data_IF_471991255945
#
_entry.id   IF_471991255945
#
_cell.length_a   1.000
_cell.length_b   1.000
_cell.length_c   1.000
_cell.angle_alpha   90.00
_cell.angle_beta   90.00
_cell.angle_gamma   90.00
#
_symmetry.space_group_name_H-M   'P 1'
#
loop_
_entity.id
_entity.type
_entity.pdbx_description
1 polymer ?
#
# COMPACT_ATOMS: atom_id res chain seq x y z
N UNK A 1 -49.81 33.44 -48.96
CA UNK A 1 -49.42 33.13 -47.97
C UNK A 1 -48.26 31.78 -47.57
N UNK A 2 -46.90 32.27 -46.75
CA UNK A 2 -46.17 31.00 -46.18
C UNK A 2 -45.82 29.98 -47.62
N UNK A 3 -44.12 30.36 -47.99
CA UNK A 3 -43.13 29.66 -46.89
C UNK A 3 -42.85 28.59 -46.82
N UNK A 4 -41.61 28.19 -47.66
CA UNK A 4 -40.77 27.18 -48.13
C UNK A 4 -39.65 27.19 -46.86
N UNK A 5 -39.56 26.33 -45.71
CA UNK A 5 -38.81 26.26 -45.07
C UNK A 5 -38.13 24.73 -45.32
N UNK A 6 -36.54 25.07 -45.40
CA UNK A 6 -35.18 24.00 -45.95
C UNK A 6 -35.39 22.81 -44.97
N UNK A 7 -35.27 21.92 -45.08
CA UNK A 7 -34.20 20.70 -44.35
C UNK A 7 -32.73 20.93 -43.89
N UNK A 8 -32.97 21.04 -42.63
CA UNK A 8 -31.42 20.83 -41.82
C UNK A 8 -31.52 20.04 -41.02
N UNK A 9 -31.16 18.80 -41.43
CA UNK A 9 -30.95 17.63 -39.91
C UNK A 9 -29.60 18.37 -39.40
N UNK A 10 -29.67 18.59 -37.98
CA UNK A 10 -28.53 18.77 -37.09
C UNK A 10 -28.45 17.41 -36.27
N UNK A 11 -27.28 16.75 -36.58
CA UNK A 11 -26.87 15.72 -35.47
C UNK A 11 -26.70 16.06 -34.27
N UNK A 12 -27.25 15.86 -33.26
CA UNK A 12 -26.80 16.12 -31.84
C UNK A 12 -25.48 14.90 -31.72
N UNK A 13 -24.21 15.40 -32.07
CA UNK A 13 -23.23 14.17 -31.25
C UNK A 13 -23.50 13.73 -29.85
N UNK A 14 -24.22 13.53 -29.04
CA UNK A 14 -24.24 13.09 -27.37
C UNK A 14 -22.32 13.46 -26.93
N UNK A 15 -22.36 14.57 -26.00
CA UNK A 15 -21.48 14.59 -25.33
C UNK A 15 -21.56 13.62 -24.03
N UNK A 16 -21.42 12.31 -24.28
CA UNK A 16 -20.97 11.37 -23.24
C UNK A 16 -20.37 12.75 -22.09
N UNK A 17 -20.56 12.72 -20.56
CA UNK A 17 -20.20 13.84 -19.81
C UNK A 17 -19.77 12.40 -19.20
N UNK A 18 -18.26 12.12 -19.57
CA UNK A 18 -17.27 11.05 -18.56
C UNK A 18 -17.74 12.20 -17.29
N UNK A 19 -18.50 11.28 -16.15
CA UNK A 19 -18.54 11.42 -14.87
C UNK A 19 -17.34 11.67 -14.15
N UNK A 20 -16.82 12.64 -13.73
CA UNK A 20 -15.49 12.64 -12.47
C UNK A 20 -16.00 11.53 -11.83
N UNK A 21 -14.99 9.96 -11.38
CA UNK A 21 -15.13 9.39 -10.35
C UNK A 21 -14.77 9.94 -8.89
N UNK A 22 -15.43 9.63 -7.91
CA UNK A 22 -14.77 10.70 -6.74
C UNK A 22 -13.70 9.69 -6.41
N UNK A 23 -12.56 10.24 -6.05
CA UNK A 23 -10.80 9.42 -5.96
C UNK A 23 -11.00 8.60 -5.25
N UNK A 24 -10.48 7.74 -6.08
CA UNK A 24 -10.69 6.09 -6.12
C UNK A 24 -9.34 5.66 -5.30
N UNK A 25 -8.33 6.88 -4.05
CA UNK A 25 -8.61 5.77 -2.82
C UNK A 25 -9.09 6.02 -1.65
N UNK A 26 -10.34 7.38 -1.91
CA UNK A 26 -11.12 7.41 -1.05
C UNK A 26 -11.72 6.05 0.03
N UNK A 27 -11.07 5.11 -0.26
CA UNK A 27 -11.74 3.56 -0.14
C UNK A 27 -10.97 3.26 1.15
N UNK A 28 -9.23 3.61 0.85
CA UNK A 28 -8.43 3.09 1.97
C UNK A 28 -9.56 2.81 3.46
N UNK A 29 -9.75 1.82 4.00
CA UNK A 29 -10.53 2.51 5.44
C UNK A 29 -9.78 2.41 5.87
N UNK A 30 -9.90 3.69 7.12
CA UNK A 30 -9.21 4.43 7.93
C UNK A 30 -8.73 3.80 8.99
N UNK A 31 -8.33 2.41 9.17
CA UNK A 31 -7.75 0.95 9.81
C UNK A 31 -6.43 0.96 9.06
N UNK A 32 -6.38 1.19 7.77
CA UNK A 32 -4.55 0.87 7.16
C UNK A 32 -4.89 2.31 6.81
N UNK A 33 -4.94 3.79 7.47
CA UNK A 33 -4.26 4.42 7.05
C UNK A 33 -2.58 4.64 7.71
N UNK A 34 -1.48 5.31 7.00
CA UNK A 34 -0.24 5.10 7.49
C UNK A 34 -0.50 6.50 8.78
N UNK A 35 0.06 5.09 10.25
CA UNK A 35 -0.12 6.31 11.54
C UNK A 35 1.66 5.79 12.19
N UNK A 36 2.52 5.70 11.15
CA UNK A 36 4.23 5.40 11.44
C UNK A 36 4.20 4.29 12.11
N UNK A 37 3.01 3.15 12.55
CA UNK A 37 3.39 2.27 13.36
C UNK A 37 3.10 0.89 12.56
N UNK A 38 2.01 0.93 11.10
CA UNK A 38 2.07 0.28 10.11
C UNK A 38 2.06 0.66 8.32
N UNK A 39 3.38 0.95 8.43
CA UNK A 39 3.58 1.21 7.11
C UNK A 39 3.73 0.63 6.62
N UNK A 40 4.39 -1.01 7.07
CA UNK A 40 4.59 -2.29 5.92
C UNK A 40 3.27 -2.78 5.65
N UNK A 41 2.09 -2.71 6.04
CA UNK A 41 0.91 -3.04 5.52
C UNK A 41 0.32 -2.06 4.73
N UNK A 42 0.51 -0.57 5.57
CA UNK A 42 -0.01 0.68 4.21
C UNK A 42 0.58 0.29 2.96
N UNK A 43 2.41 0.63 2.98
CA UNK A 43 2.98 -0.05 1.80
C UNK A 43 2.47 -0.92 0.89
N UNK A 44 2.36 -1.96 1.21
CA UNK A 44 1.85 -3.56 0.47
C UNK A 44 0.07 -2.99 -0.34
N UNK A 45 -0.63 -2.24 0.83
CA UNK A 45 -1.65 -1.83 0.15
C UNK A 45 -1.57 -1.30 -1.05
N UNK A 46 -1.32 0.31 -0.52
CA UNK A 46 -1.05 1.26 -1.39
C UNK A 46 0.15 0.39 -3.14
N UNK A 47 0.72 -0.47 -3.33
CA UNK A 47 1.40 -0.80 -4.41
C UNK A 47 0.64 -1.63 -4.77
N UNK A 48 0.01 -2.51 -3.91
CA UNK A 48 -0.67 -3.32 -4.95
C UNK A 48 -2.34 -2.74 -5.59
N UNK A 49 -2.99 -1.40 -5.12
CA UNK A 49 -3.91 -0.61 -5.77
C UNK A 49 -3.40 -0.06 -6.70
N UNK A 50 -1.89 0.90 -6.81
CA UNK A 50 -1.54 1.28 -7.69
C UNK A 50 -1.25 0.16 -9.12
N UNK A 51 -0.79 -1.10 -8.78
CA UNK A 51 0.05 -2.07 -9.63
C UNK A 51 -1.75 -2.76 -9.78
N UNK A 52 -2.56 -3.26 -9.54
CA UNK A 52 -4.01 -3.26 -10.27
C UNK A 52 -4.55 -1.94 -11.41
N UNK A 53 -4.38 -0.78 -10.89
CA UNK A 53 -4.16 0.77 -11.84
C UNK A 53 -3.49 0.76 -13.20
N UNK A 54 -2.16 -0.40 -13.40
CA UNK A 54 -1.09 0.26 -14.05
C UNK A 54 -0.53 1.56 -13.59
N UNK A 55 -0.99 1.91 -12.69
CA UNK A 55 0.22 3.29 -11.95
C UNK A 55 1.34 3.02 -11.04
N UNK A 56 1.35 2.30 -11.06
CA UNK A 56 2.69 1.64 -9.92
C UNK A 56 4.42 2.65 -10.59
N UNK A 57 4.37 2.75 -12.08
CA UNK A 57 5.49 3.71 -12.50
C UNK A 57 5.52 4.88 -12.15
N UNK A 58 4.58 5.71 -11.21
CA UNK A 58 4.63 7.01 -11.15
C UNK A 58 5.40 6.88 -9.69
N UNK A 59 5.36 5.90 -8.70
CA UNK A 59 6.65 5.49 -7.60
C UNK A 59 7.89 5.38 -7.52
N UNK A 60 7.88 4.57 -8.97
CA UNK A 60 8.85 3.93 -9.54
C UNK A 60 10.21 5.05 -10.35
N UNK A 61 9.44 5.90 -10.75
CA UNK A 61 10.22 7.13 -11.05
C UNK A 61 10.73 7.70 -12.64
N UNK A 62 9.25 6.74 -13.26
CA UNK A 62 9.35 6.39 -14.59
C UNK A 62 8.69 8.07 -14.94
N UNK A 63 9.46 8.99 -15.53
CA UNK A 63 8.70 10.73 -15.77
C UNK A 63 9.40 10.77 -16.74
N UNK A 64 8.50 11.02 -18.20
CA UNK A 64 8.12 11.97 -19.30
C UNK A 64 9.35 12.78 -19.47
N UNK A 65 9.84 13.27 -20.46
CA UNK A 65 11.17 14.35 -20.24
C UNK A 65 9.76 15.80 -20.90
N UNK A 66 10.29 16.56 -20.11
CA UNK A 66 9.59 18.34 -20.49
C UNK A 66 9.53 18.40 -21.94
N UNK A 67 8.35 18.59 -22.57
CA UNK A 67 8.56 18.31 -24.03
C UNK A 67 7.86 17.37 -24.81
N UNK A 68 7.91 16.24 -24.12
CA UNK A 68 7.07 14.99 -24.29
C UNK A 68 5.49 15.23 -24.82
N UNK A 69 4.85 14.53 -25.69
CA UNK A 69 3.30 15.09 -25.53
C UNK A 69 2.48 14.25 -24.45
N UNK A 70 3.12 13.36 -23.88
CA UNK A 70 2.76 12.77 -22.70
C UNK A 70 2.71 13.23 -21.51
N UNK A 71 3.46 14.41 -21.18
CA UNK A 71 3.92 14.84 -20.08
C UNK A 71 2.80 15.42 -19.55
N UNK A 72 2.19 16.51 -19.68
CA UNK A 72 0.69 16.62 -19.20
C UNK A 72 -0.10 15.97 -18.90
N UNK A 73 -0.49 14.88 -19.83
CA UNK A 73 -1.25 13.47 -19.42
C UNK A 73 -0.70 13.15 -17.76
N UNK A 74 0.37 12.59 -17.87
CA UNK A 74 1.29 12.00 -16.90
C UNK A 74 1.02 12.76 -15.30
N UNK A 75 1.57 14.07 -15.66
CA UNK A 75 1.50 15.15 -14.68
C UNK A 75 0.06 15.28 -14.20
N UNK A 76 -0.79 15.05 -15.07
CA UNK A 76 -2.35 15.20 -14.25
C UNK A 76 -3.02 13.72 -13.51
N UNK A 77 -2.18 12.86 -13.93
CA UNK A 77 -1.72 11.55 -13.35
C UNK A 77 -1.07 11.54 -11.92
N UNK A 78 -0.14 12.09 -12.11
CA UNK A 78 0.69 12.17 -10.73
C UNK A 78 -0.04 13.13 -9.49
N UNK A 79 -0.69 14.30 -9.94
CA UNK A 79 -1.00 15.12 -9.27
C UNK A 79 -2.57 14.30 -8.68
N UNK A 80 -2.95 13.73 -9.12
CA UNK A 80 -4.16 12.44 -8.28
C UNK A 80 -3.52 11.59 -7.85
N UNK A 81 -2.64 11.15 -7.63
CA UNK A 81 -1.71 9.89 -7.23
C UNK A 81 -0.78 10.57 -5.91
N UNK A 82 -0.95 12.05 -5.96
CA UNK A 82 -0.33 13.06 -4.60
C UNK A 82 -1.62 12.69 -3.31
N UNK A 83 -3.15 13.20 -4.07
CA UNK A 83 -3.88 13.21 -3.68
C UNK A 83 -4.64 11.85 -3.09
N UNK A 84 -4.38 10.82 -3.86
CA UNK A 84 -4.71 9.72 -2.91
C UNK A 84 -3.48 8.94 -1.96
N UNK A 85 -2.32 9.65 -2.01
CA UNK A 85 -0.99 9.28 -1.13
C UNK A 85 -1.69 9.77 0.38
N UNK A 86 -1.61 11.25 -0.03
CA UNK A 86 -2.32 12.20 1.60
C UNK A 86 -3.56 11.62 2.05
N UNK A 87 -4.08 11.33 1.14
CA UNK A 87 -5.58 10.48 1.82
C UNK A 87 -5.56 9.66 2.84
N UNK A 88 -4.08 8.83 2.22
CA UNK A 88 -4.05 7.49 3.08
C UNK A 88 -3.22 7.63 4.05
N UNK A 89 -2.88 8.77 4.12
CA UNK A 89 -1.41 8.70 5.86
C UNK A 89 -3.17 9.96 7.02
N UNK A 90 -2.62 9.33 8.44
CA UNK A 90 -3.03 10.58 9.09
C UNK A 90 -2.75 11.94 8.72
N UNK A 91 -3.03 12.89 8.89
CA UNK A 91 -3.06 14.32 8.86
C UNK A 91 -1.61 15.04 9.58
N UNK A 92 -1.24 14.14 10.84
CA UNK A 92 0.13 14.82 11.09
C UNK A 92 1.23 14.02 10.05
N UNK A 93 1.11 13.28 9.32
CA UNK A 93 2.17 12.59 8.57
C UNK A 93 1.97 12.91 6.85
N UNK A 94 0.65 13.35 6.62
CA UNK A 94 0.62 14.08 5.17
C UNK A 94 1.21 15.76 5.22
N UNK A 95 0.81 16.42 6.40
CA UNK A 95 1.61 17.94 6.74
C UNK A 95 2.99 17.91 6.18
N UNK A 96 3.83 16.50 6.86
CA UNK A 96 5.11 16.67 6.61
C UNK A 96 6.06 16.32 4.83
N UNK A 97 4.95 15.95 4.13
CA UNK A 97 4.94 15.75 2.63
C UNK A 97 4.07 16.75 1.89
N UNK A 98 3.32 17.57 2.01
CA UNK A 98 2.12 18.24 1.75
C UNK A 98 3.18 19.05 0.17
N UNK A 99 3.98 19.36 0.73
CA UNK A 99 4.70 20.78 -0.14
C UNK A 99 5.62 19.69 -1.76
N UNK A 100 6.04 17.99 -1.63
CA UNK A 100 6.41 18.06 -2.37
C UNK A 100 6.19 17.66 -3.67
N UNK A 101 7.12 17.98 -4.70
CA UNK A 101 6.66 17.88 -5.97
C UNK A 101 6.22 16.95 -6.95
N UNK A 102 6.08 15.87 -6.58
CA UNK A 102 5.75 14.20 -7.27
C UNK A 102 4.86 13.48 -6.00
N UNK A 103 4.24 12.46 -6.58
CA UNK A 103 3.82 10.94 -5.92
C UNK A 103 5.47 10.63 -5.73
N UNK A 104 6.31 10.33 -6.31
CA UNK A 104 7.58 10.00 -5.94
C UNK A 104 7.94 10.00 -4.70
N UNK A 105 8.34 11.54 -4.74
CA UNK A 105 9.01 12.55 -3.69
C UNK A 105 8.64 11.85 -2.40
N UNK A 106 6.97 12.07 -2.32
CA UNK A 106 5.88 11.42 -1.31
C UNK A 106 6.33 10.23 -0.55
N UNK A 107 6.42 9.13 -1.98
CA UNK A 107 6.72 7.88 -1.54
C UNK A 107 7.74 7.74 -1.16
N UNK A 108 9.06 7.95 -1.27
CA UNK A 108 10.45 8.21 -1.29
C UNK A 108 10.62 8.72 0.86
N UNK A 109 10.21 9.73 0.67
CA UNK A 109 9.94 10.75 1.55
C UNK A 109 9.34 9.73 3.42
N UNK A 110 8.21 9.08 2.48
CA UNK A 110 7.23 8.32 3.78
C UNK A 110 8.12 7.01 4.17
N UNK A 111 8.77 6.18 2.50
CA UNK A 111 9.87 5.37 2.83
C UNK A 111 10.92 5.38 3.44
N UNK A 112 11.37 6.60 3.23
CA UNK A 112 12.57 6.60 4.42
C UNK A 112 12.63 7.48 5.58
N UNK A 113 10.81 7.51 6.36
CA UNK A 113 10.93 8.21 7.19
C UNK A 113 10.13 6.98 8.36
N UNK A 114 9.58 5.77 7.72
CA UNK A 114 8.68 5.02 8.32
C UNK A 114 9.20 3.96 8.29
N UNK A 115 10.31 3.34 6.61
CA UNK A 115 10.56 1.95 5.95
C UNK A 115 11.50 1.79 7.20
N UNK A 116 11.47 0.91 8.18
CA UNK A 116 12.29 0.25 9.00
C UNK A 116 12.38 -1.04 8.61
N UNK A 117 12.41 -1.83 7.36
CA UNK A 117 12.45 -2.78 6.99
C UNK A 117 13.48 -3.86 7.49
N UNK A 118 14.54 -3.39 7.93
CA UNK A 118 15.95 -4.06 8.50
C UNK A 118 16.59 -3.31 10.15
N UNK A 119 15.41 -2.51 10.78
CA UNK A 119 15.66 -2.04 11.55
C UNK A 119 15.93 -2.91 13.34
N UNK A 120 16.69 -3.38 13.48
CA UNK A 120 16.86 -4.61 14.78
C UNK A 120 16.34 -4.17 15.92
N UNK A 121 15.29 -2.50 16.18
CA UNK A 121 14.00 -2.43 16.90
C UNK A 121 12.67 -3.10 16.57
N UNK A 122 12.53 -2.79 15.22
CA UNK A 122 11.47 -3.37 14.94
C UNK A 122 11.61 -5.17 14.80
N UNK A 123 12.47 -5.73 14.69
CA UNK A 123 12.44 -6.73 14.64
C UNK A 123 12.21 -7.19 16.21
N UNK A 124 13.31 -6.68 17.38
CA UNK A 124 12.85 -6.75 18.62
C UNK A 124 11.24 -6.65 18.92
N UNK A 125 10.61 -5.43 17.99
CA UNK A 125 9.03 -5.15 18.95
C UNK A 125 8.58 -6.31 18.76
N UNK A 126 8.47 -6.54 17.06
CA UNK A 126 7.62 -7.97 16.97
C UNK A 126 8.23 -9.16 17.54
N UNK A 127 9.49 -9.55 18.48
CA UNK A 127 9.58 -10.38 19.27
C UNK A 127 8.98 -10.19 19.93
N UNK A 128 9.17 -9.33 20.59
CA UNK A 128 8.44 -8.95 21.92
C UNK A 128 6.82 -8.92 21.92
N UNK A 129 6.04 -8.79 21.06
CA UNK A 129 4.65 -9.03 20.40
C UNK A 129 3.99 -10.08 20.19
N UNK A 130 5.17 -11.10 19.98
CA UNK A 130 4.72 -12.65 20.01
C UNK A 130 5.02 -12.90 21.04
N UNK A 131 6.47 -12.94 22.02
CA UNK A 131 6.10 -13.67 22.96
C UNK A 131 4.88 -13.62 23.72
N UNK A 132 4.65 -11.88 24.21
CA UNK A 132 3.33 -11.53 24.55
C UNK A 132 1.96 -11.79 24.42
N UNK A 133 1.91 -12.38 23.08
CA UNK A 133 0.66 -13.30 22.43
C UNK A 133 0.15 -14.56 23.34
N UNK A 134 -0.78 -14.29 23.97
CA UNK A 134 -1.68 -15.49 24.47
C UNK A 134 -3.15 -15.39 23.98
N UNK A 135 -3.66 -16.90 23.90
CA UNK A 135 -5.19 -16.72 23.02
C UNK A 135 -5.78 -15.96 24.43
N UNK A 136 -5.76 -16.54 25.76
CA UNK A 136 -6.55 -15.59 26.68
C UNK A 136 -8.00 -15.49 26.30
N UNK A 137 -8.87 -14.57 26.02
CA UNK A 137 -10.45 -14.18 25.69
C UNK A 137 -10.20 -14.69 24.13
N UNK A 138 -9.30 -14.60 23.52
CA UNK A 138 -9.64 -15.09 21.63
C UNK A 138 -10.43 -16.69 21.67
N UNK A 139 -10.50 -16.88 20.72
CA UNK A 139 -10.86 -17.67 19.96
C UNK A 139 -9.37 -18.46 19.34
N UNK A 140 -9.21 -20.11 18.96
CA UNK A 140 -7.72 -20.19 18.61
C UNK A 140 -8.14 -19.78 17.25
N UNK A 141 -9.17 -19.69 16.39
CA UNK A 141 -8.35 -19.16 15.12
C UNK A 141 -7.78 -17.54 15.17
N UNK A 142 -8.44 -16.70 16.11
CA UNK A 142 -8.33 -15.26 15.97
C UNK A 142 -6.86 -15.24 16.81
N UNK A 143 -6.51 -15.84 17.67
CA UNK A 143 -5.47 -16.14 18.08
C UNK A 143 -4.42 -16.59 17.08
N UNK A 144 -4.35 -17.65 16.78
CA UNK A 144 -3.55 -18.24 15.29
C UNK A 144 -3.46 -16.84 13.58
N UNK A 145 -4.48 -16.39 14.10
CA UNK A 145 -4.18 -15.34 13.14
C UNK A 145 -3.63 -14.12 13.22
N UNK A 146 -3.79 -13.45 14.79
CA UNK A 146 -2.72 -13.04 15.14
C UNK A 146 -1.14 -13.20 14.96
N UNK A 147 -0.68 -14.48 15.30
CA UNK A 147 0.36 -14.88 15.08
C UNK A 147 0.76 -15.00 14.00
N UNK A 148 0.07 -15.55 12.98
CA UNK A 148 0.35 -15.40 11.90
C UNK A 148 0.86 -14.10 10.91
N UNK A 149 0.18 -13.28 11.44
CA UNK A 149 0.34 -11.62 11.29
C UNK A 149 1.66 -11.47 11.65
N UNK A 150 1.88 -11.40 12.48
CA UNK A 150 3.33 -11.20 13.40
C UNK A 150 4.81 -12.11 12.84
N UNK A 151 4.63 -13.12 12.62
CA UNK A 151 5.24 -14.25 11.56
C UNK A 151 5.48 -13.41 10.73
N UNK A 152 4.39 -13.35 9.52
CA UNK A 152 4.56 -12.64 8.51
C UNK A 152 5.64 -11.07 8.31
N UNK A 153 4.95 -10.53 9.42
CA UNK A 153 5.91 -8.89 9.69
C UNK A 153 7.22 -9.30 10.30
N UNK A 154 7.79 -10.45 10.61
CA UNK A 154 9.25 -11.05 11.03
C UNK A 154 9.54 -11.23 10.19
N UNK A 155 8.88 -12.15 9.30
CA UNK A 155 9.78 -12.70 7.65
C UNK A 155 10.23 -11.36 6.90
N UNK A 156 9.08 -10.59 6.75
CA UNK A 156 9.63 -9.34 5.80
C UNK A 156 10.52 -8.66 6.59
N UNK A 157 10.52 -7.79 7.91
CA UNK A 157 11.74 -7.62 8.73
C UNK A 157 13.40 -7.94 8.55
N UNK A 158 13.17 -9.27 8.49
CA UNK A 158 14.28 -10.70 8.21
C UNK A 158 15.06 -10.91 7.13
N UNK A 159 14.18 -10.68 5.75
CA UNK A 159 14.51 -10.62 4.19
C UNK A 159 15.72 -11.70 4.28
N UNK A 160 15.70 -13.20 4.92
CA UNK A 160 16.73 -14.18 4.70
C UNK A 160 17.07 -14.39 3.29
N UNK A 161 18.42 -13.49 3.08
CA UNK A 161 18.76 -13.90 1.47
C UNK A 161 19.77 -15.69 2.20
N UNK A 162 18.82 -16.56 1.01
CA UNK A 162 19.26 -17.53 1.02
C UNK A 162 20.25 -17.83 -0.35
N UNK A 163 20.85 -18.85 -0.24
CA UNK A 163 22.31 -19.15 -1.76
C UNK A 163 21.65 -19.64 -2.84
N UNK A 164 21.19 -20.70 -2.19
CA UNK A 164 20.82 -22.12 -2.77
C UNK A 164 18.80 -22.05 -2.43
N UNK A 165 18.77 -23.12 -2.85
CA UNK A 165 16.92 -23.51 -2.91
C UNK A 165 17.07 -24.26 -1.96
N UNK A 166 18.09 -25.42 -1.54
CA UNK A 166 17.89 -26.46 -1.04
C UNK A 166 18.00 -25.85 0.84
N UNK A 167 19.18 -25.23 1.07
CA UNK A 167 19.30 -24.19 2.23
C UNK A 167 17.82 -23.16 2.80
N UNK A 168 17.05 -23.20 1.96
CA UNK A 168 15.82 -22.13 1.82
C UNK A 168 14.79 -23.03 2.28
N UNK A 169 14.77 -24.54 1.48
CA UNK A 169 13.93 -25.19 2.08
C UNK A 169 14.16 -25.82 3.83
N UNK A 170 15.40 -26.19 4.19
CA UNK A 170 15.89 -26.59 5.37
C UNK A 170 15.32 -25.36 6.12
N UNK A 171 15.64 -24.13 6.48
CA UNK A 171 15.66 -22.69 6.89
C UNK A 171 13.67 -22.78 6.92
N UNK A 172 13.46 -22.71 6.09
CA UNK A 172 11.92 -22.64 6.31
C UNK A 172 11.09 -23.69 7.23
N UNK A 173 11.52 -25.06 7.01
CA UNK A 173 11.54 -26.09 8.28
C UNK A 173 11.72 -25.71 9.66
N UNK A 174 12.88 -25.29 9.89
CA UNK A 174 13.26 -24.21 11.29
C UNK A 174 12.62 -23.46 11.50
N UNK A 175 12.43 -22.60 10.94
CA UNK A 175 11.46 -21.39 11.18
C UNK A 175 9.70 -22.10 11.53
N UNK A 176 9.22 -23.30 10.83
CA UNK A 176 8.14 -23.36 10.67
C UNK A 176 7.85 -24.30 11.95
N UNK A 177 9.03 -24.96 12.65
CA UNK A 177 9.76 -25.96 13.89
C UNK A 177 9.20 -24.90 15.01
N UNK A 178 10.17 -24.00 14.76
CA UNK A 178 9.95 -22.56 16.01
C UNK A 178 9.18 -22.17 16.09
N UNK A 179 7.82 -21.74 14.95
CA UNK A 179 6.38 -21.43 15.28
C UNK A 179 5.25 -22.09 15.93
N UNK A 180 6.39 -23.71 16.23
CA UNK A 180 4.92 -24.30 16.47
C UNK A 180 5.06 -24.24 17.99
N UNK A 181 6.70 -24.11 18.81
CA UNK A 181 6.49 -23.53 19.86
C UNK A 181 6.24 -22.48 20.46
N UNK A 182 6.34 -21.55 19.68
CA UNK A 182 5.44 -20.72 19.73
C UNK A 182 3.96 -20.06 19.89
N UNK A 183 3.33 -21.09 19.05
CA UNK A 183 1.89 -21.24 19.16
C UNK A 183 1.97 -21.93 20.55
N UNK A 184 2.44 -23.28 20.65
CA UNK A 184 1.91 -23.71 21.87
C UNK A 184 1.75 -23.43 23.28
N UNK A 185 3.02 -22.17 23.24
CA UNK A 185 3.68 -21.41 24.56
C UNK A 185 1.99 -20.36 25.02
N UNK A 186 1.57 -20.41 23.99
CA UNK A 186 0.65 -19.25 24.69
C UNK A 186 -1.21 -19.76 24.35
N UNK A 187 -1.03 -20.91 24.17
CA UNK A 187 -2.64 -21.78 23.98
C UNK A 187 -3.35 -21.69 25.47
N UNK A 188 -4.16 -21.80 25.73
CA UNK A 188 -4.96 -22.07 26.97
C UNK A 188 -4.57 -23.56 27.53
N UNK A 189 -4.68 -23.71 28.67
CA UNK A 189 -4.67 -24.68 29.08
C UNK A 189 -5.76 -25.75 29.04
#
# INVERSE_FOLDING_TARGET
MSKVAETTTTTQSEKIVQSQQPGELQNIQAAYRLDGRNYLKWSQLVLTVLKGKGKISHLMGTRPKPGDPRFEAWDEEDFMIMAWLWNSMTPEISDTCMFLATAKDIWDAIQQTYSKARDAAQVYEVKVKMIAAKQGSKTVTEYTNQLKALWQELDHYRMIKTKCLEDAVVLKDFIEQDRVYDFLVGLNP
#
